data_IF_976276808023
#
_entry.id   IF_976276808023
#
_cell.length_a   1.000
_cell.length_b   1.000
_cell.length_c   1.000
_cell.angle_alpha   90.00
_cell.angle_beta   90.00
_cell.angle_gamma   90.00
#
_symmetry.space_group_name_H-M   'P 1'
#
loop_
_entity.id
_entity.type
_entity.pdbx_description
1 polymer ?
#
# COMPACT_ATOMS: atom_id res chain seq x y z
N UNK A 1 -7.34 5.93 -3.00
CA UNK A 1 -8.55 5.08 -2.78
C UNK A 1 -7.77 3.73 -3.07
N UNK A 2 -7.16 3.31 -3.72
CA UNK A 2 -6.28 1.83 -3.70
C UNK A 2 -6.31 0.94 -2.39
N UNK A 3 -7.11 -0.06 -3.05
CA UNK A 3 -7.61 -1.61 -2.33
C UNK A 3 -8.64 -1.69 -1.15
N UNK A 4 -9.27 -0.73 -1.55
CA UNK A 4 -10.75 -1.24 -0.78
C UNK A 4 -11.66 -1.61 -1.70
N UNK A 5 -12.44 -3.08 -1.59
CA UNK A 5 -13.30 -3.55 -2.56
C UNK A 5 -14.62 -2.31 -2.06
N UNK A 6 -14.99 -1.65 -2.95
CA UNK A 6 -16.02 -0.60 -3.25
C UNK A 6 -17.62 -0.98 -3.16
N UNK A 7 -17.32 -2.55 -3.84
CA UNK A 7 -18.70 -3.02 -4.12
C UNK A 7 -19.57 -3.22 -2.66
N UNK A 8 -18.54 -4.25 -1.95
CA UNK A 8 -18.31 -4.75 -0.51
C UNK A 8 -18.89 -4.08 0.54
N UNK A 9 -18.14 -2.57 0.46
CA UNK A 9 -18.15 -1.20 1.41
C UNK A 9 -19.52 -0.53 1.57
N UNK A 10 -19.98 -0.29 0.02
CA UNK A 10 -21.29 0.01 -0.21
C UNK A 10 -22.67 -0.29 0.15
N UNK A 11 -22.26 -1.84 0.20
CA UNK A 11 -23.17 -3.11 0.77
C UNK A 11 -23.14 -2.95 2.31
N UNK A 12 -22.23 -2.69 2.71
CA UNK A 12 -22.50 -2.77 4.05
C UNK A 12 -22.25 -1.50 4.75
N UNK A 13 -22.12 -0.22 4.05
CA UNK A 13 -22.57 1.51 4.24
C UNK A 13 -24.19 1.30 4.17
N UNK A 14 -25.11 0.57 3.22
CA UNK A 14 -26.14 0.85 2.68
C UNK A 14 -27.07 0.25 3.60
N UNK A 15 -26.44 -1.34 4.16
CA UNK A 15 -27.11 -2.07 5.17
C UNK A 15 -27.49 -1.26 6.45
N UNK A 16 -26.50 -0.41 6.89
CA UNK A 16 -25.84 0.07 8.16
C UNK A 16 -26.90 1.25 8.44
N UNK A 17 -27.50 1.90 6.82
CA UNK A 17 -27.89 3.41 6.76
C UNK A 17 -29.67 3.06 7.12
N UNK A 18 -29.81 1.90 6.24
CA UNK A 18 -31.44 1.08 6.66
C UNK A 18 -31.93 0.69 7.89
N UNK A 19 -30.66 0.23 9.01
CA UNK A 19 -30.67 -0.74 9.82
C UNK A 19 -30.66 0.85 11.18
N UNK A 20 -30.17 1.58 11.24
CA UNK A 20 -30.10 2.95 12.21
C UNK A 20 -31.17 4.32 11.50
N UNK A 21 -32.19 3.79 10.45
CA UNK A 21 -33.02 5.18 10.16
C UNK A 21 -33.87 4.75 11.68
N UNK A 22 -34.27 5.83 12.06
CA UNK A 22 -35.42 6.03 13.06
C UNK A 22 -36.83 6.34 12.62
N UNK A 23 -37.46 5.28 13.03
CA UNK A 23 -38.90 5.90 12.77
C UNK A 23 -40.01 6.09 14.34
N UNK A 24 -40.35 6.93 14.35
CA UNK A 24 -41.22 8.01 15.35
C UNK A 24 -42.62 6.05 15.73
N UNK A 25 -42.99 5.58 16.42
CA UNK A 25 -43.79 5.24 16.87
C UNK A 25 -45.17 5.98 17.54
N UNK A 26 -45.67 6.29 17.47
CA UNK A 26 -47.08 6.97 17.94
C UNK A 26 -47.42 6.46 19.38
N UNK A 27 -47.57 6.85 20.56
CA UNK A 27 -48.54 6.09 21.75
C UNK A 27 -49.36 5.49 21.21
N UNK A 28 -49.97 4.32 22.20
CA UNK A 28 -51.18 3.70 21.82
C UNK A 28 -52.34 4.48 22.37
N UNK A 29 -53.51 4.39 21.48
CA UNK A 29 -54.83 5.18 21.38
C UNK A 29 -55.09 5.29 23.32
N UNK A 30 -55.31 6.53 23.48
CA UNK A 30 -55.68 6.85 24.78
C UNK A 30 -54.81 6.93 25.50
N UNK A 31 -53.43 7.27 25.44
CA UNK A 31 -52.06 7.43 25.87
C UNK A 31 -51.84 8.35 25.39
N UNK A 32 -51.02 9.10 26.57
CA UNK A 32 -49.92 10.45 26.44
C UNK A 32 -49.00 10.30 26.99
N UNK A 33 -47.61 10.42 26.23
CA UNK A 33 -46.27 10.68 26.25
C UNK A 33 -45.35 9.20 26.38
N UNK A 34 -45.99 8.06 25.58
CA UNK A 34 -45.69 6.76 25.55
C UNK A 34 -45.08 6.52 24.00
N UNK A 35 -44.82 7.68 23.28
CA UNK A 35 -44.29 7.64 21.82
C UNK A 35 -42.50 7.38 22.01
N UNK A 36 -41.92 6.40 21.26
CA UNK A 36 -40.96 6.41 21.00
C UNK A 36 -40.61 6.44 20.19
N UNK A 37 -39.18 5.96 19.68
CA UNK A 37 -38.32 5.81 18.42
C UNK A 37 -37.40 4.98 18.04
N UNK A 38 -37.41 4.18 17.56
CA UNK A 38 -37.16 2.74 17.26
C UNK A 38 -36.42 3.18 15.99
N UNK A 39 -35.18 1.92 15.76
CA UNK A 39 -34.32 1.84 14.76
C UNK A 39 -35.31 0.58 14.15
N UNK A 40 -34.77 0.34 12.76
CA UNK A 40 -35.60 -1.00 11.78
C UNK A 40 -34.68 -2.33 12.06
N UNK A 41 -32.99 -2.20 13.11
CA UNK A 41 -33.38 -3.27 13.51
C UNK A 41 -32.71 -3.13 15.27
N UNK A 42 -32.65 -4.45 16.02
CA UNK A 42 -32.35 -4.29 16.97
C UNK A 42 -31.08 -3.84 17.33
N UNK A 43 -30.52 -3.00 18.61
CA UNK A 43 -29.25 -2.39 18.81
C UNK A 43 -28.48 -3.31 18.91
N UNK A 44 -28.45 -4.56 19.26
CA UNK A 44 -27.41 -5.56 19.30
C UNK A 44 -26.76 -6.10 17.70
N UNK A 45 -28.01 -6.11 17.04
CA UNK A 45 -27.33 -6.42 15.55
C UNK A 45 -27.00 -5.26 14.87
N UNK A 46 -27.39 -3.99 15.22
CA UNK A 46 -26.81 -2.54 14.59
C UNK A 46 -24.99 -2.10 15.16
N UNK A 47 -24.67 -2.58 16.58
CA UNK A 47 -23.44 -2.90 17.35
C UNK A 47 -22.77 -3.83 16.29
N UNK A 48 -22.95 -5.08 15.83
CA UNK A 48 -22.31 -5.70 14.57
C UNK A 48 -22.00 -5.05 13.67
N UNK A 49 -23.12 -4.50 12.81
CA UNK A 49 -22.54 -3.53 12.03
C UNK A 49 -22.07 -2.46 12.01
N UNK A 50 -21.95 -1.99 13.14
CA UNK A 50 -21.02 -0.66 13.56
C UNK A 50 -19.69 -1.28 13.61
N UNK A 51 -19.23 -2.33 13.95
CA UNK A 51 -17.90 -2.56 14.13
C UNK A 51 -17.06 -2.68 12.59
N UNK A 52 -17.71 -3.02 11.65
CA UNK A 52 -17.19 -2.92 10.07
C UNK A 52 -17.49 -1.28 9.61
N UNK A 53 -19.04 -0.89 9.92
CA UNK A 53 -18.71 0.02 9.17
C UNK A 53 -17.65 1.22 9.80
N UNK A 54 -17.67 1.32 11.02
CA UNK A 54 -16.25 2.39 11.81
C UNK A 54 -14.65 1.70 10.92
N UNK A 55 -14.96 0.98 10.97
CA UNK A 55 -13.22 0.60 9.95
C UNK A 55 -13.60 1.28 8.35
N UNK A 56 -14.34 1.49 7.71
CA UNK A 56 -14.90 1.49 6.48
C UNK A 56 -14.98 3.24 6.59
N UNK A 57 -15.31 3.42 7.56
CA UNK A 57 -15.72 5.15 7.84
C UNK A 57 -14.43 5.68 8.19
N UNK A 58 -13.64 5.47 9.14
CA UNK A 58 -12.08 5.33 9.45
C UNK A 58 -11.24 5.73 8.09
N UNK A 59 -11.41 5.19 6.97
CA UNK A 59 -10.71 5.17 5.93
C UNK A 59 -11.31 5.80 4.39
N UNK A 60 -12.74 6.20 4.74
CA UNK A 60 -13.28 6.71 3.85
C UNK A 60 -13.46 8.21 4.23
N UNK A 61 -13.77 8.79 5.59
CA UNK A 61 -14.25 10.21 5.93
C UNK A 61 -13.22 10.27 7.28
N UNK A 62 -11.98 10.66 6.86
CA UNK A 62 -11.31 10.76 8.38
C UNK A 62 -11.52 11.52 8.99
N UNK A 63 -11.89 11.69 10.31
CA UNK A 63 -12.44 12.16 11.47
C UNK A 63 -14.00 12.27 11.33
N UNK A 64 -15.04 11.44 10.70
CA UNK A 64 -16.49 11.44 10.86
C UNK A 64 -16.56 11.09 12.39
N UNK A 65 -16.63 11.16 13.31
CA UNK A 65 -16.69 10.91 14.79
C UNK A 65 -16.94 12.29 15.38
N UNK A 66 -16.09 13.11 14.54
CA UNK A 66 -16.24 14.72 15.20
C UNK A 66 -17.47 15.81 13.85
N UNK A 67 -18.10 14.60 13.36
CA UNK A 67 -19.16 15.47 12.38
C UNK A 67 -20.53 16.05 13.90
N UNK A 68 -20.69 17.68 13.08
CA UNK A 68 -21.75 18.01 14.30
C UNK A 68 -23.14 17.79 13.70
N UNK A 69 -23.95 16.73 14.29
CA UNK A 69 -24.98 15.94 13.77
C UNK A 69 -25.86 16.14 15.08
N UNK A 70 -27.13 16.67 15.02
CA UNK A 70 -28.06 16.27 15.75
C UNK A 70 -28.17 15.12 16.47
N UNK A 71 -27.62 14.71 17.83
CA UNK A 71 -27.94 13.14 18.08
C UNK A 71 -28.94 12.84 19.06
N UNK A 72 -29.72 13.99 19.24
CA UNK A 72 -30.70 13.94 20.23
C UNK A 72 -31.92 13.20 19.76
N UNK A 73 -31.83 11.78 20.94
CA UNK A 73 -32.80 10.73 20.79
C UNK A 73 -32.41 9.91 19.88
N UNK A 74 -30.97 10.02 18.99
CA UNK A 74 -31.18 9.57 17.88
C UNK A 74 -29.57 9.28 18.02
N UNK A 75 -29.69 8.04 19.18
CA UNK A 75 -27.63 7.07 19.18
C UNK A 75 -27.37 7.01 18.27
N UNK A 76 -27.58 6.86 17.18
CA UNK A 76 -26.56 6.32 15.92
C UNK A 76 -26.69 7.63 14.36
N UNK A 77 -27.37 8.72 15.00
CA UNK A 77 -26.99 9.94 14.22
C UNK A 77 -25.78 9.90 13.01
N UNK A 78 -24.70 10.17 13.97
CA UNK A 78 -23.35 10.43 13.92
C UNK A 78 -22.21 9.59 12.84
N UNK A 79 -23.20 8.03 13.03
CA UNK A 79 -23.12 6.78 12.23
C UNK A 79 -23.74 6.95 10.83
N UNK A 80 -25.11 7.19 11.10
CA UNK A 80 -26.29 7.15 9.55
C UNK A 80 -25.43 8.37 9.03
N UNK A 81 -25.14 9.82 9.53
CA UNK A 81 -24.83 10.98 8.34
C UNK A 81 -23.44 10.21 7.78
N UNK A 82 -22.23 10.01 8.81
CA UNK A 82 -21.07 9.52 8.13
C UNK A 82 -21.33 8.36 7.29
N UNK A 83 -21.99 7.16 7.04
CA UNK A 83 -22.38 6.19 6.47
C UNK A 83 -22.84 7.07 5.15
N UNK A 84 -24.07 7.29 5.58
CA UNK A 84 -24.45 8.26 3.80
C UNK A 84 -23.27 9.11 3.53
N UNK A 85 -22.46 9.94 3.95
CA UNK A 85 -21.07 10.40 3.22
C UNK A 85 -20.27 9.74 2.94
N UNK A 86 -20.01 8.23 3.52
CA UNK A 86 -18.86 7.77 2.99
C UNK A 86 -19.28 6.87 1.37
N UNK A 87 -20.76 6.37 1.58
CA UNK A 87 -21.41 5.85 0.43
C UNK A 87 -21.41 6.85 -0.56
N UNK A 88 -21.79 8.38 -0.85
CA UNK A 88 -21.42 9.42 -1.69
C UNK A 88 -20.18 9.24 -2.08
N UNK A 89 -19.00 9.39 -1.12
CA UNK A 89 -17.67 9.51 -1.37
C UNK A 89 -17.10 7.77 -2.37
N UNK A 90 -17.79 7.03 -2.40
CA UNK A 90 -17.29 5.75 -2.97
C UNK A 90 -17.92 5.31 -3.88
N UNK A 91 -19.47 5.95 -4.35
CA UNK A 91 -20.47 5.77 -5.36
C UNK A 91 -19.34 7.28 -6.79
N UNK A 92 -19.28 8.38 -5.95
CA UNK A 92 -18.97 9.54 -6.98
C UNK A 92 -17.34 9.65 -7.12
N UNK A 93 -16.86 8.73 -6.45
CA UNK A 93 -15.49 8.60 -6.52
C UNK A 93 -14.41 9.05 -7.40
N UNK A 94 -14.71 8.15 -8.72
CA UNK A 94 -14.21 8.95 -10.04
C UNK A 94 -15.02 9.72 -10.55
N UNK A 95 -15.93 9.97 -10.13
CA UNK A 95 -16.32 11.70 -10.70
C UNK A 95 -15.88 13.06 -10.61
N UNK A 96 -15.75 12.58 -8.63
CA UNK A 96 -15.22 13.64 -8.37
C UNK A 96 -13.79 14.05 -8.42
N UNK A 97 -13.28 12.49 -8.83
CA UNK A 97 -11.58 12.41 -8.98
C UNK A 97 -11.28 13.41 -10.21
N UNK A 98 -11.75 12.94 -11.12
CA UNK A 98 -12.07 13.31 -12.65
C UNK A 98 -11.82 14.67 -13.05
N UNK A 99 -13.14 15.15 -11.81
CA UNK A 99 -13.46 16.47 -11.80
C UNK A 99 -12.67 17.56 -11.15
N UNK A 100 -12.12 17.20 -10.42
CA UNK A 100 -11.12 18.21 -9.42
C UNK A 100 -9.55 17.91 -10.10
N UNK A 101 -9.31 17.20 -10.86
CA UNK A 101 -8.12 16.97 -11.33
C UNK A 101 -7.28 16.04 -10.98
N UNK A 102 -7.61 15.11 -10.22
CA UNK A 102 -7.04 14.17 -9.95
C UNK A 102 -7.16 12.25 -10.05
N UNK A 103 -6.93 12.80 -11.88
CA UNK A 103 -7.33 11.26 -12.50
C UNK A 103 -5.61 10.64 -12.78
N UNK A 104 -4.93 10.83 -12.01
CA UNK A 104 -3.44 10.34 -12.41
C UNK A 104 -4.05 8.85 -11.94
N UNK A 105 -3.02 7.73 -12.16
CA UNK A 105 -3.38 6.56 -11.31
C UNK A 105 -2.93 6.56 -9.89
N UNK A 106 -3.02 5.68 -9.16
CA UNK A 106 -1.95 5.79 -7.73
C UNK A 106 -1.87 4.45 -7.37
N UNK A 107 -0.29 4.71 -7.09
CA UNK A 107 0.66 3.74 -6.45
C UNK A 107 0.16 3.26 -4.99
N UNK A 108 -0.61 2.09 -4.37
CA UNK A 108 -0.63 1.29 -3.55
C UNK A 108 1.27 0.76 -2.87
N UNK A 109 1.60 1.40 -1.94
CA UNK A 109 2.77 0.83 -1.27
C UNK A 109 2.84 -1.02 -1.13
N UNK A 110 1.51 -1.48 -0.93
CA UNK A 110 0.93 -2.80 -1.02
C UNK A 110 0.79 -3.80 -2.17
N UNK A 111 0.88 -3.02 -2.91
CA UNK A 111 0.98 -3.67 -4.74
C UNK A 111 2.91 -3.77 -5.06
N UNK A 112 3.22 -2.61 -4.11
CA UNK A 112 5.12 -2.82 -4.67
C UNK A 112 5.31 -4.05 -4.67
N UNK A 113 6.81 -4.50 -5.06
CA UNK A 113 7.01 -5.92 -4.96
C UNK A 113 7.58 -6.58 -4.03
N UNK A 114 6.92 -7.87 -3.27
CA UNK A 114 7.27 -8.59 -2.28
C UNK A 114 7.87 -8.16 -0.93
N UNK A 115 9.25 -8.08 -1.78
CA UNK A 115 10.57 -8.29 -0.82
C UNK A 115 10.16 -6.57 -0.49
N UNK A 116 9.59 -5.22 -0.95
CA UNK A 116 9.72 -4.02 -0.81
C UNK A 116 8.75 -4.19 0.51
N UNK A 117 7.42 -4.60 0.28
CA UNK A 117 6.65 -4.02 1.54
C UNK A 117 6.55 -4.64 2.44
N UNK A 118 6.86 -5.99 2.48
CA UNK A 118 7.42 -6.88 3.56
C UNK A 118 8.24 -6.35 4.52
N UNK A 119 9.03 -5.68 3.88
CA UNK A 119 10.65 -4.99 4.25
C UNK A 119 10.29 -3.61 5.54
N UNK A 120 9.10 -2.62 4.27
CA UNK A 120 8.78 -1.18 5.04
C UNK A 120 7.63 -1.44 5.69
N UNK A 121 6.41 -2.43 6.11
CA UNK A 121 5.50 -2.09 5.94
C UNK A 121 4.93 -2.34 7.92
N UNK A 122 6.12 -2.72 8.06
CA UNK A 122 5.85 -3.06 10.25
C UNK A 122 5.95 -0.44 10.47
N UNK A 123 7.10 -0.44 9.83
CA UNK A 123 7.91 0.48 9.96
C UNK A 123 6.82 1.45 9.64
N UNK A 124 6.65 1.59 8.44
CA UNK A 124 5.68 2.76 7.29
C UNK A 124 4.36 2.95 8.42
N UNK A 125 3.99 1.66 8.48
CA UNK A 125 2.24 1.77 9.50
C UNK A 125 2.27 2.87 11.13
N UNK A 126 4.42 2.81 11.37
CA UNK A 126 4.13 3.45 12.59
C UNK A 126 4.55 5.17 12.19
N UNK A 127 4.79 5.42 10.96
CA UNK A 127 5.26 6.79 10.26
C UNK A 127 6.75 7.18 10.20
N UNK A 128 7.34 5.74 10.70
CA UNK A 128 8.85 6.13 10.15
C UNK A 128 9.24 5.83 8.92
N UNK A 129 8.92 6.38 7.84
CA UNK A 129 9.47 5.98 6.36
C UNK A 129 10.84 6.23 6.06
N UNK A 130 11.92 6.74 6.41
CA UNK A 130 12.98 7.00 6.70
C UNK A 130 13.44 5.00 6.95
N UNK A 131 13.29 4.76 7.88
CA UNK A 131 13.80 3.28 8.55
C UNK A 131 12.69 2.46 7.28
N UNK A 132 11.82 2.93 7.05
CA UNK A 132 11.21 1.66 6.21
C UNK A 132 11.50 1.49 4.57
N UNK A 133 12.06 2.65 4.37
CA UNK A 133 12.84 2.52 2.72
C UNK A 133 14.39 2.07 2.80
N UNK A 134 15.32 2.35 3.98
CA UNK A 134 16.53 1.45 4.76
C UNK A 134 16.10 0.14 4.96
N UNK A 135 14.66 -0.43 5.30
CA UNK A 135 14.71 -1.89 5.83
C UNK A 135 14.42 -2.38 4.34
N UNK A 136 13.75 -1.42 3.76
CA UNK A 136 13.25 -2.33 2.24
C UNK A 136 14.44 -2.97 1.36
N UNK A 137 15.76 -1.48 1.82
CA UNK A 137 16.88 -1.29 0.84
C UNK A 137 17.41 -2.56 1.34
N UNK A 138 17.90 -2.79 2.54
CA UNK A 138 18.36 -4.05 3.13
C UNK A 138 17.86 -5.40 3.10
N UNK A 139 17.03 -5.58 2.62
CA UNK A 139 15.53 -6.66 2.16
C UNK A 139 16.28 -6.84 0.85
N UNK A 140 16.14 -5.77 -0.34
CA UNK A 140 16.49 -6.14 -1.74
C UNK A 140 17.95 -6.72 -1.56
N UNK A 141 18.88 -6.24 -1.01
CA UNK A 141 20.16 -6.86 -0.79
C UNK A 141 20.25 -8.04 -0.18
N UNK A 142 19.84 -8.81 0.47
CA UNK A 142 19.71 -9.65 1.19
C UNK A 142 19.05 -10.59 0.32
N UNK A 143 17.65 -10.43 -0.36
CA UNK A 143 17.30 -11.35 -0.97
C UNK A 143 17.95 -11.69 -2.50
N UNK A 144 18.75 -10.98 -3.23
CA UNK A 144 19.50 -10.38 -4.31
C UNK A 144 21.07 -11.38 -4.03
N UNK A 145 21.52 -11.54 -2.41
CA UNK A 145 22.53 -12.30 -1.94
C UNK A 145 22.39 -14.05 -2.20
N UNK A 146 21.11 -14.07 -1.60
CA UNK A 146 20.33 -15.58 -1.43
C UNK A 146 20.23 -15.93 -2.98
N UNK A 147 19.48 -15.18 -4.02
CA UNK A 147 19.40 -15.43 -5.00
C UNK A 147 20.30 -16.29 -5.75
N UNK A 148 21.84 -14.94 -6.10
CA UNK A 148 22.98 -15.26 -6.61
C UNK A 148 23.81 -16.49 -5.80
N UNK A 149 23.41 -16.50 -4.54
CA UNK A 149 24.23 -17.38 -3.77
C UNK A 149 25.93 -16.97 -3.19
N UNK A 150 25.77 -15.41 -2.89
CA UNK A 150 26.28 -14.85 -3.34
C UNK A 150 26.43 -14.16 -1.60
N UNK A 151 27.44 -14.35 -0.55
CA UNK A 151 27.12 -13.16 0.78
C UNK A 151 28.94 -11.96 1.13
N UNK A 152 29.80 -12.12 -0.12
CA UNK A 152 30.73 -11.82 0.58
C UNK A 152 30.92 -10.65 -0.21
N UNK A 153 30.26 -9.88 -1.05
CA UNK A 153 29.54 -8.97 -2.01
C UNK A 153 28.40 -7.73 -1.31
N UNK A 154 28.17 -7.05 -1.10
CA UNK A 154 26.92 -5.95 -1.18
C UNK A 154 26.76 -4.99 -1.73
N UNK A 155 25.79 -4.37 -1.73
CA UNK A 155 25.09 -3.35 -2.40
C UNK A 155 25.65 -3.02 -3.67
N UNK A 156 25.95 -1.94 -4.15
CA UNK A 156 26.73 -1.56 -5.17
C UNK A 156 27.60 -2.55 -5.75
N UNK A 157 28.73 -3.08 -5.28
CA UNK A 157 29.43 -4.27 -5.90
C UNK A 157 28.48 -5.73 -5.68
N UNK A 158 27.80 -5.82 -5.29
CA UNK A 158 26.70 -6.86 -5.39
C UNK A 158 26.38 -6.90 -6.77
N UNK A 159 25.64 -5.77 -7.12
CA UNK A 159 25.18 -5.51 -7.78
C UNK A 159 25.75 -5.33 -9.57
N UNK A 160 26.76 -4.55 -9.05
CA UNK A 160 27.66 -4.51 -10.20
C UNK A 160 28.42 -5.91 -10.79
N UNK A 161 28.49 -6.75 -9.88
CA UNK A 161 29.27 -8.03 -10.45
C UNK A 161 28.13 -9.23 -10.97
N UNK A 162 26.91 -8.97 -10.36
CA UNK A 162 25.59 -9.57 -10.67
C UNK A 162 25.19 -9.35 -12.04
N UNK A 163 24.76 -8.35 -12.24
CA UNK A 163 24.44 -7.99 -13.37
C UNK A 163 25.58 -7.42 -14.58
N UNK A 164 26.68 -7.62 -14.51
CA UNK A 164 27.80 -7.41 -15.51
C UNK A 164 27.62 -8.38 -16.42
N UNK A 165 28.00 -7.98 -17.15
CA UNK A 165 27.77 -8.73 -18.78
C UNK A 165 28.11 -9.89 -19.41
N UNK A 166 29.37 -9.47 -18.65
CA UNK A 166 30.99 -11.16 -18.55
C UNK A 166 30.34 -12.35 -18.33
N UNK A 167 31.08 -13.32 -19.05
CA UNK A 167 30.34 -14.66 -18.72
C UNK A 167 30.61 -15.17 -17.00
N UNK A 168 29.99 -15.97 -16.60
CA UNK A 168 30.02 -16.86 -14.87
C UNK A 168 31.53 -17.29 -14.96
N UNK A 169 31.60 -16.72 -13.96
CA UNK A 169 33.16 -17.49 -13.35
C UNK A 169 32.84 -18.23 -12.34
N UNK A 170 33.58 -19.10 -11.66
CA UNK A 170 33.59 -20.19 -10.63
C UNK A 170 33.61 -18.73 -9.28
N UNK A 171 32.54 -19.32 -8.96
CA UNK A 171 31.39 -18.74 -7.58
C UNK A 171 31.30 -16.99 -7.56
N UNK A 172 31.29 -16.34 -9.25
CA UNK A 172 31.01 -15.36 -9.52
C UNK A 172 29.82 -15.39 -10.43
N UNK A 173 28.28 -16.42 -10.31
CA UNK A 173 27.47 -15.86 -11.05
C UNK A 173 26.52 -14.67 -11.64
N UNK A 174 26.20 -14.78 -12.38
CA UNK A 174 25.13 -13.75 -13.06
C UNK A 174 24.14 -13.73 -12.89
N UNK A 175 23.49 -12.62 -12.90
CA UNK A 175 22.24 -12.54 -13.26
C UNK A 175 21.65 -11.38 -14.54
N UNK A 176 20.80 -12.79 -15.49
CA UNK A 176 20.53 -12.55 -16.62
C UNK A 176 19.18 -12.09 -16.87
N UNK A 177 18.81 -10.18 -17.12
CA UNK A 177 17.53 -9.74 -17.57
C UNK A 177 16.82 -10.58 -18.79
N UNK A 178 17.85 -10.63 -19.68
CA UNK A 178 17.11 -11.73 -21.01
C UNK A 178 18.21 -12.27 -21.18
N UNK A 179 18.05 -13.19 -22.34
CA UNK A 179 18.91 -14.17 -22.66
C UNK A 179 20.08 -13.51 -23.36
N UNK A 180 20.99 -14.16 -23.23
CA UNK A 180 22.51 -13.40 -24.28
C UNK A 180 22.38 -13.76 -25.32
N UNK A 181 22.48 -13.14 -25.88
CA UNK A 181 22.39 -13.17 -27.35
C UNK A 181 23.59 -12.18 -28.44
N UNK A 182 24.20 -11.71 -27.02
CA UNK A 182 25.51 -10.93 -27.64
C UNK A 182 25.39 -9.76 -28.59
N UNK A 183 23.64 -9.35 -28.08
CA UNK A 183 23.30 -7.76 -28.89
C UNK A 183 23.43 -7.04 -27.86
N UNK A 184 23.79 -5.47 -28.89
CA UNK A 184 23.88 -4.24 -27.91
C UNK A 184 22.49 -4.22 -26.57
N UNK A 185 21.54 -4.67 -27.14
CA UNK A 185 20.07 -4.42 -26.49
C UNK A 185 20.69 -5.78 -24.89
N UNK A 186 21.07 -6.40 -25.26
CA UNK A 186 21.56 -7.38 -23.85
C UNK A 186 22.71 -6.53 -23.01
N UNK A 187 23.74 -5.81 -24.01
CA UNK A 187 24.89 -5.36 -23.08
C UNK A 187 24.13 -4.21 -22.41
N UNK A 188 22.99 -3.50 -23.11
CA UNK A 188 22.35 -1.83 -22.75
C UNK A 188 21.60 -2.48 -21.45
N UNK A 189 20.71 -3.43 -21.54
CA UNK A 189 19.73 -3.89 -20.16
C UNK A 189 20.49 -4.35 -18.92
N UNK A 190 21.80 -4.64 -19.02
CA UNK A 190 22.75 -5.51 -17.95
C UNK A 190 22.87 -4.44 -17.75
N UNK A 191 23.60 -2.96 -18.51
CA UNK A 191 24.14 -1.86 -18.15
C UNK A 191 23.41 -0.81 -17.12
N UNK A 192 21.79 -1.10 -17.92
CA UNK A 192 20.59 -0.50 -17.20
C UNK A 192 20.23 -0.85 -15.82
N UNK A 193 20.45 -1.84 -15.31
CA UNK A 193 20.33 -2.55 -14.40
C UNK A 193 21.32 -2.24 -13.17
N UNK A 194 22.07 -2.62 -13.62
CA UNK A 194 23.64 -2.00 -12.66
C UNK A 194 23.67 -0.60 -12.53
N UNK A 195 23.52 0.42 -13.52
CA UNK A 195 23.11 1.63 -12.77
C UNK A 195 22.41 2.21 -12.46
N UNK A 196 20.94 1.77 -12.45
CA UNK A 196 19.64 1.77 -11.67
C UNK A 196 20.31 1.57 -10.14
N UNK A 197 20.90 0.16 -9.85
CA UNK A 197 21.28 -0.26 -8.70
C UNK A 197 22.45 0.50 -8.25
N UNK A 198 23.64 1.02 -8.59
CA UNK A 198 24.29 1.49 -7.99
C UNK A 198 23.39 3.01 -7.71
N UNK A 199 22.52 3.75 -8.34
CA UNK A 199 21.85 4.94 -8.12
C UNK A 199 20.93 4.88 -6.99
N UNK A 200 20.45 3.60 -6.50
CA UNK A 200 19.72 3.72 -5.38
C UNK A 200 20.53 3.51 -4.33
N UNK A 201 21.05 2.58 -4.21
CA UNK A 201 22.95 2.45 -3.33
C UNK A 201 22.88 3.66 -2.75
N UNK A 202 23.85 4.58 -4.03
CA UNK A 202 24.39 5.45 -3.60
C UNK A 202 23.92 6.63 -3.23
N UNK A 203 22.84 6.96 -3.98
CA UNK A 203 21.59 8.00 -3.80
C UNK A 203 20.63 7.43 -3.03
N UNK A 204 20.17 7.02 -2.29
CA UNK A 204 19.17 6.83 -1.89
C UNK A 204 19.41 6.31 -0.30
N UNK A 205 19.96 5.23 -0.64
CA UNK A 205 20.04 4.58 0.62
C UNK A 205 21.64 4.91 1.58
N UNK A 206 22.74 5.36 0.61
CA UNK A 206 23.28 5.68 1.89
C UNK A 206 23.60 6.59 2.25
N UNK A 207 23.00 8.33 1.76
CA UNK A 207 22.27 9.37 2.49
C UNK A 207 21.50 8.51 3.54
N UNK A 208 20.56 8.01 3.86
CA UNK A 208 19.78 7.24 5.18
C UNK A 208 20.74 6.81 5.97
N UNK A 209 21.62 6.42 5.41
CA UNK A 209 22.56 5.86 6.88
C UNK A 209 23.26 7.10 7.25
N UNK A 210 23.53 7.75 6.70
CA UNK A 210 24.21 8.80 7.37
C UNK A 210 23.48 10.48 7.77
N UNK A 211 22.39 9.97 7.30
CA UNK A 211 21.27 11.13 8.19
C UNK A 211 19.97 11.20 8.94
N UNK A 212 20.23 10.11 9.61
CA UNK A 212 19.18 9.10 10.23
C UNK A 212 18.76 10.35 11.58
N UNK A 213 18.95 11.36 11.52
CA UNK A 213 17.97 12.35 12.19
C UNK A 213 17.10 13.31 11.64
N UNK A 214 16.83 12.88 10.69
CA UNK A 214 15.40 13.52 9.35
C UNK A 214 15.14 12.57 9.09
N UNK A 215 13.61 12.53 9.62
CA UNK A 215 12.55 11.84 8.80
C UNK A 215 12.29 12.32 7.09
N UNK A 216 11.92 11.21 6.64
CA UNK A 216 11.20 11.61 4.87
C UNK A 216 9.82 12.07 4.77
N UNK A 217 9.87 12.64 3.99
CA UNK A 217 7.77 13.12 3.61
C UNK A 217 7.66 11.37 3.07
N UNK A 218 6.24 11.56 3.14
CA UNK A 218 5.56 10.24 3.27
C UNK A 218 5.72 9.59 1.43
N UNK A 219 5.78 10.47 0.44
CA UNK A 219 5.46 10.82 -0.60
C UNK A 219 6.88 10.67 -1.45
N UNK A 220 7.97 11.16 -0.92
CA UNK A 220 9.66 11.02 -1.22
C UNK A 220 9.86 9.54 -0.99
N UNK A 221 9.11 9.23 0.28
CA UNK A 221 9.94 7.62 0.81
C UNK A 221 8.73 6.83 0.11
N UNK A 222 7.80 6.90 -0.73
CA UNK A 222 6.52 5.91 -1.19
C UNK A 222 7.84 5.93 -2.76
N UNK A 223 7.99 7.11 -3.36
CA UNK A 223 9.03 7.08 -4.35
C UNK A 223 10.30 5.99 -3.88
N UNK A 224 10.92 6.10 -3.60
CA UNK A 224 12.41 4.95 -3.15
C UNK A 224 11.70 3.95 -3.07
N UNK A 225 10.62 3.43 -2.32
CA UNK A 225 10.34 2.18 -1.96
C UNK A 225 9.67 1.98 -3.10
N UNK A 226 9.02 2.62 -4.80
CA UNK A 226 8.72 2.40 -5.80
C UNK A 226 10.03 1.74 -6.86
N UNK A 227 11.09 2.96 -6.35
CA UNK A 227 12.63 2.52 -7.35
C UNK A 227 13.12 1.31 -7.02
N UNK A 228 13.21 0.86 -5.36
CA UNK A 228 13.44 -0.20 -4.78
C UNK A 228 12.65 -1.29 -5.65
N UNK A 229 11.51 -1.18 -5.76
CA UNK A 229 10.67 -1.95 -6.36
C UNK A 229 10.63 -2.72 -7.56
N UNK A 230 10.92 -1.99 -8.80
CA UNK A 230 11.69 -2.15 -10.06
C UNK A 230 13.03 -2.76 -9.80
N UNK A 231 14.37 -2.49 -8.91
CA UNK A 231 14.85 -3.50 -8.89
C UNK A 231 14.97 -4.77 -8.12
N UNK A 232 13.96 -4.89 -7.21
CA UNK A 232 13.81 -6.09 -6.77
C UNK A 232 13.28 -7.03 -7.86
N UNK A 233 11.94 -6.46 -8.62
CA UNK A 233 11.26 -7.74 -9.72
C UNK A 233 12.82 -7.78 -10.80
N UNK A 234 13.47 -7.06 -11.20
CA UNK A 234 14.60 -7.03 -12.38
C UNK A 234 15.54 -8.22 -11.82
N UNK A 235 16.06 -8.42 -10.01
CA UNK A 235 16.80 -9.57 -9.80
C UNK A 235 15.51 -10.86 -10.04
N UNK A 236 14.22 -10.97 -9.45
CA UNK A 236 13.69 -11.73 -9.29
C UNK A 236 13.18 -12.29 -10.62
N UNK A 237 12.81 -11.75 -11.77
CA UNK A 237 12.57 -12.22 -12.87
C UNK A 237 14.05 -12.74 -13.48
N UNK A 238 14.96 -12.09 -13.57
CA UNK A 238 16.52 -12.53 -13.74
C UNK A 238 16.55 -14.25 -14.07
N UNK A 239 17.12 -14.85 -14.54
CA UNK A 239 17.89 -15.73 -14.78
C UNK A 239 19.53 -15.98 -14.26
N UNK A 240 19.64 -16.90 -13.30
CA UNK A 240 20.88 -17.17 -12.25
C UNK A 240 21.77 -17.95 -13.61
N UNK A 241 22.83 -17.11 -14.01
CA UNK A 241 23.81 -17.99 -15.04
C UNK A 241 24.90 -18.41 -14.01
N UNK A 242 25.66 -19.51 -14.24
CA UNK A 242 26.83 -20.02 -13.61
C UNK A 242 27.42 -20.59 -14.53
N UNK A 243 28.74 -21.01 -13.83
CA UNK A 243 29.74 -21.45 -14.84
C UNK A 243 29.17 -22.89 -14.99
N UNK A 244 29.45 -23.21 -16.27
CA UNK A 244 29.00 -24.84 -16.83
C UNK A 244 27.61 -24.79 -17.34
N UNK A 245 27.06 -23.69 -17.22
CA UNK A 245 25.55 -23.21 -17.61
C UNK A 245 25.89 -23.15 -19.12
N UNK A 246 25.51 -23.69 -19.87
CA UNK A 246 25.27 -23.82 -21.50
C UNK A 246 24.03 -23.23 -21.42
N UNK A 247 23.97 -21.75 -21.96
CA UNK A 247 22.66 -21.18 -22.44
C UNK A 247 22.24 -21.56 -23.98
#
# INVERSE_FOLDING_TARGET
MSGINIGWAIAQLDGFIVATRVTYVPSPPNSIGFHRYTTAQSEVEIVKQAQIVEQILDRVVPGWRKLDVDANRKKWAVHHEASIRAKEALERADEVRTNLGDNAPEISASNLHPWIWSGAASLWQSGHYHSAVGDAAKKVNAETQNKVGRRDLSETKLFQEAFSDKTAEPGKPRLRRIPPDGSNTYRSVQRGAMALAEGIFAGIRNPLSHEADRELDEQVALEYLAALSVLARWVEESTVERTGDTV
#
